data_IF_238679618703
#
_entry.id   IF_238679618703
#
_cell.length_a   1.000
_cell.length_b   1.000
_cell.length_c   1.000
_cell.angle_alpha   90.00
_cell.angle_beta   90.00
_cell.angle_gamma   90.00
#
_symmetry.space_group_name_H-M   'P 1'
#
loop_
_entity.id
_entity.type
_entity.pdbx_description
1 polymer ?
#
# COMPACT_ATOMS: atom_id res chain seq x y z
N UNK A 1 13.04 15.75 -2.21
CA UNK A 1 12.84 14.16 -2.56
C UNK A 1 12.27 13.05 -1.47
N UNK A 2 13.43 12.96 -0.61
CA UNK A 2 13.37 12.34 0.75
C UNK A 2 12.23 12.95 1.44
N UNK A 3 11.91 14.09 1.36
CA UNK A 3 11.07 14.87 2.53
C UNK A 3 9.37 14.51 2.18
N UNK A 4 9.35 14.69 0.84
CA UNK A 4 8.09 13.81 -0.23
C UNK A 4 7.59 12.92 0.23
N UNK A 5 8.75 11.78 0.44
CA UNK A 5 8.59 10.67 0.59
C UNK A 5 8.00 10.06 2.05
N UNK A 6 8.60 11.07 3.31
CA UNK A 6 8.55 10.64 4.60
C UNK A 6 7.17 10.98 4.55
N UNK A 7 6.32 12.20 4.55
CA UNK A 7 5.40 12.53 4.64
C UNK A 7 4.25 12.32 3.83
N UNK A 8 4.55 11.36 2.37
CA UNK A 8 3.39 10.50 1.80
C UNK A 8 3.05 9.58 2.56
N UNK A 9 3.91 8.95 3.35
CA UNK A 9 4.04 7.23 3.50
C UNK A 9 3.49 7.75 5.02
N UNK A 10 3.43 8.73 5.85
CA UNK A 10 3.00 9.25 6.76
C UNK A 10 1.26 9.47 6.73
N UNK A 11 0.66 10.03 5.70
CA UNK A 11 -0.53 10.58 4.93
C UNK A 11 -1.08 9.27 4.55
N UNK A 12 -0.40 8.40 3.82
CA UNK A 12 -0.97 7.17 3.60
C UNK A 12 -1.37 5.80 4.72
N UNK A 13 -0.39 6.19 5.98
CA UNK A 13 -0.68 5.40 7.51
C UNK A 13 -1.77 6.18 7.74
N UNK A 14 -1.95 7.35 7.98
CA UNK A 14 -3.34 7.71 8.53
C UNK A 14 -4.72 7.92 7.62
N UNK A 15 -4.35 7.61 6.41
CA UNK A 15 -5.51 7.32 5.57
C UNK A 15 -6.14 5.93 5.84
N UNK A 16 -4.90 4.39 6.51
CA UNK A 16 -5.27 3.55 6.58
C UNK A 16 -5.64 3.40 7.30
N UNK A 17 -5.51 3.89 8.50
CA UNK A 17 -6.08 4.24 10.25
C UNK A 17 -7.54 4.53 10.01
N UNK A 18 -7.94 5.34 9.36
CA UNK A 18 -8.86 6.34 9.34
C UNK A 18 -10.11 5.67 8.06
N UNK A 19 -9.91 4.25 7.49
CA UNK A 19 -11.02 3.22 6.68
C UNK A 19 -11.84 3.13 7.80
N UNK A 20 -12.95 3.50 7.19
CA UNK A 20 -14.24 3.05 7.53
C UNK A 20 -14.70 1.26 7.92
N UNK A 21 -14.43 0.65 9.22
CA UNK A 21 -14.77 -0.34 9.14
C UNK A 21 -15.54 -1.12 8.41
N UNK A 22 -16.93 -0.61 8.31
CA UNK A 22 -17.87 -1.23 7.28
C UNK A 22 -17.75 -1.43 6.18
N UNK A 23 -16.36 -0.97 5.32
CA UNK A 23 -15.72 -0.80 3.96
C UNK A 23 -14.86 -1.79 4.04
N UNK A 24 -14.35 -2.49 4.94
CA UNK A 24 -12.85 -3.32 5.06
C UNK A 24 -13.09 -4.32 3.83
N UNK A 25 -14.48 -4.72 3.88
CA UNK A 25 -14.89 -5.86 2.81
C UNK A 25 -15.47 -5.47 1.40
N UNK A 26 -15.35 -4.49 1.26
CA UNK A 26 -15.29 -3.77 -0.65
C UNK A 26 -14.30 -4.55 -1.21
N UNK A 27 -14.73 -4.81 -2.66
CA UNK A 27 -13.70 -5.62 -3.45
C UNK A 27 -14.02 -4.98 -4.54
N UNK A 28 -12.62 -4.99 -5.32
CA UNK A 28 -12.27 -5.00 -7.04
C UNK A 28 -11.85 -6.17 -7.36
N UNK A 29 -11.73 -6.07 -8.80
CA UNK A 29 -11.12 -7.16 -9.40
C UNK A 29 -9.83 -6.44 -10.11
N UNK A 30 -8.58 -6.97 -9.88
CA UNK A 30 -7.57 -6.39 -10.02
C UNK A 30 -7.15 -7.27 -11.70
N UNK A 31 -6.11 -6.43 -12.09
CA UNK A 31 -5.30 -6.46 -13.60
C UNK A 31 -5.37 -7.56 -14.03
N UNK A 32 -5.21 -8.57 -12.92
CA UNK A 32 -4.54 -10.09 -13.23
C UNK A 32 -5.84 -11.09 -12.67
N UNK A 33 -7.44 -10.42 -13.09
CA UNK A 33 -8.13 -10.51 -12.93
C UNK A 33 -8.74 -11.71 -11.13
N UNK A 34 -7.87 -11.33 -10.36
CA UNK A 34 -8.34 -11.43 -8.89
C UNK A 34 -9.48 -10.59 -8.19
N UNK A 35 -9.72 -11.20 -7.18
CA UNK A 35 -10.83 -10.14 -5.63
C UNK A 35 -9.68 -9.95 -5.30
N UNK A 36 -9.83 -8.82 -4.48
CA UNK A 36 -9.29 -8.14 -3.58
C UNK A 36 -9.87 -7.19 -3.30
N UNK A 37 -9.83 -7.43 -1.49
CA UNK A 37 -10.90 -6.30 -0.16
C UNK A 37 -9.96 -5.27 -0.07
N UNK A 38 -10.54 -3.92 0.34
CA UNK A 38 -9.52 -3.23 1.00
C UNK A 38 -8.88 -3.27 2.00
N UNK A 39 -9.17 -4.02 2.91
CA UNK A 39 -8.62 -4.94 3.95
C UNK A 39 -7.41 -5.22 3.87
N UNK A 40 -7.13 -6.00 2.31
CA UNK A 40 -6.23 -7.22 2.15
C UNK A 40 -4.89 -6.03 1.55
N UNK A 41 -5.14 -5.30 0.94
CA UNK A 41 -4.71 -4.13 0.36
C UNK A 41 -4.25 -2.89 1.53
N UNK A 42 -4.69 -2.55 2.46
CA UNK A 42 -4.03 -1.75 3.45
C UNK A 42 -3.21 -2.45 4.28
N UNK A 43 -3.64 -3.68 4.80
CA UNK A 43 -2.76 -4.49 5.54
C UNK A 43 -1.71 -4.74 4.39
N UNK A 44 -1.32 -4.65 3.50
CA UNK A 44 -0.41 -5.47 2.06
C UNK A 44 0.71 -4.44 2.00
N UNK A 45 0.37 -3.07 2.33
CA UNK A 45 1.22 -1.32 2.32
C UNK A 45 2.42 -1.81 2.31
N UNK A 46 2.39 -2.18 3.42
CA UNK A 46 4.04 -2.19 3.99
C UNK A 46 4.64 -3.28 3.06
N UNK A 47 4.24 -4.75 3.16
CA UNK A 47 5.25 -5.31 2.15
C UNK A 47 5.26 -5.10 1.00
N UNK A 48 4.64 -4.48 0.29
CA UNK A 48 4.50 -3.84 -0.92
C UNK A 48 5.39 -2.44 -1.01
N UNK A 49 4.93 -1.58 -0.06
CA UNK A 49 6.55 -0.86 -0.14
C UNK A 49 8.12 -1.32 0.43
N UNK A 50 8.46 -2.77 0.77
CA UNK A 50 9.40 -2.64 0.55
C UNK A 50 9.98 -3.64 -0.35
N UNK A 51 8.78 -3.89 -1.36
CA UNK A 51 9.42 -4.78 -2.51
C UNK A 51 10.31 -3.67 -3.37
N UNK A 52 9.47 -2.68 -3.30
CA UNK A 52 9.61 -1.32 -4.14
C UNK A 52 11.35 -0.84 -3.79
N UNK A 53 11.62 -0.76 -2.43
CA UNK A 53 12.79 -0.46 -1.87
C UNK A 53 13.64 -1.74 -2.17
N UNK A 54 13.13 -2.93 -2.25
CA UNK A 54 14.52 -3.80 -2.64
C UNK A 54 14.79 -3.55 -4.45
N UNK A 55 13.85 -3.49 -5.16
CA UNK A 55 14.19 -3.42 -6.52
C UNK A 55 14.89 -1.97 -7.07
N UNK A 56 15.02 -1.08 -6.35
CA UNK A 56 15.49 0.04 -5.90
C UNK A 56 17.22 -0.38 -6.04
N UNK A 57 17.31 -0.86 -4.20
CA UNK A 57 18.81 -1.84 -4.27
C UNK A 57 19.07 -2.50 -5.06
N UNK A 58 18.47 -3.14 -6.10
CA UNK A 58 19.08 -4.16 -6.94
C UNK A 58 19.12 -3.59 -8.32
N UNK A 59 19.02 -2.22 -8.67
CA UNK A 59 19.03 -1.12 -9.95
C UNK A 59 20.48 -0.35 -9.55
N UNK A 60 20.80 -0.10 -8.40
CA UNK A 60 22.02 0.23 -7.46
C UNK A 60 23.42 -0.58 -7.57
N UNK A 61 23.30 -1.89 -7.14
CA UNK A 61 24.20 -2.79 -7.15
C UNK A 61 23.97 -3.53 -8.46
#
# INVERSE_FOLDING_TARGET
MVWTWKYTNKHIVHVIRNINPDKLNNEWITALGERVSLKSMALDYLRHFELHLSEINDLIN
#
